data_IF_028854358199
#
_entry.id   IF_028854358199
#
_cell.length_a   1.000
_cell.length_b   1.000
_cell.length_c   1.000
_cell.angle_alpha   90.00
_cell.angle_beta   90.00
_cell.angle_gamma   90.00
#
_symmetry.space_group_name_H-M   'P 1'
#
loop_
_entity.id
_entity.type
_entity.pdbx_description
1 polymer ?
2 water ?
#
# COMPACT_ATOMS: atom_id res chain seq x y z
N UNK A 1 -4.57 7.14 -14.59
CA UNK A 1 -4.47 6.89 -13.13
C UNK A 1 -3.17 6.22 -12.82
N UNK A 2 -2.64 6.55 -11.64
CA UNK A 2 -1.45 5.93 -11.08
C UNK A 2 -1.48 6.18 -9.58
N UNK A 3 -0.65 5.42 -8.86
CA UNK A 3 -0.55 5.53 -7.41
C UNK A 3 0.83 6.05 -7.05
N UNK A 4 0.85 7.09 -6.22
CA UNK A 4 2.10 7.62 -5.66
C UNK A 4 2.33 7.01 -4.27
N UNK A 5 3.40 6.23 -4.15
CA UNK A 5 3.75 5.52 -2.93
C UNK A 5 4.99 6.15 -2.31
N UNK A 6 4.89 6.52 -1.04
CA UNK A 6 5.99 7.10 -0.30
C UNK A 6 6.04 6.50 1.11
N UNK A 7 7.25 6.35 1.69
CA UNK A 7 8.57 6.51 1.07
C UNK A 7 8.91 5.31 0.17
N UNK A 8 9.80 5.51 -0.79
CA UNK A 8 10.22 4.43 -1.66
C UNK A 8 11.34 3.60 -1.03
N UNK A 9 12.21 4.23 -0.24
CA UNK A 9 13.25 3.50 0.48
C UNK A 9 13.34 4.03 1.90
N UNK A 10 13.41 3.11 2.86
CA UNK A 10 13.56 3.50 4.25
C UNK A 10 14.21 2.43 5.12
N UNK A 11 15.00 2.87 6.09
CA UNK A 11 15.49 1.94 7.10
C UNK A 11 15.00 2.33 8.47
N UNK A 12 14.60 1.32 9.24
CA UNK A 12 14.02 1.52 10.55
C UNK A 12 14.71 0.62 11.56
N UNK A 13 14.63 0.99 12.84
CA UNK A 13 15.11 0.12 13.90
C UNK A 13 13.98 -0.73 14.47
N UNK A 14 14.32 -1.87 15.07
CA UNK A 14 13.31 -2.74 15.69
C UNK A 14 12.56 -1.97 16.77
N UNK A 15 11.27 -2.24 16.89
CA UNK A 15 10.40 -1.51 17.81
C UNK A 15 9.84 -0.19 17.32
N UNK A 16 10.40 0.37 16.24
CA UNK A 16 9.86 1.59 15.61
C UNK A 16 8.59 1.26 14.81
N UNK A 17 7.89 2.29 14.32
CA UNK A 17 6.74 2.09 13.43
C UNK A 17 7.03 2.62 12.03
N UNK A 18 6.33 2.09 11.03
CA UNK A 18 6.37 2.63 9.66
C UNK A 18 4.95 2.98 9.20
N UNK A 19 4.80 4.15 8.59
CA UNK A 19 3.61 4.46 7.82
C UNK A 19 3.99 4.60 6.36
N UNK A 20 3.32 3.83 5.50
CA UNK A 20 3.46 4.01 4.05
C UNK A 20 2.21 4.70 3.52
N UNK A 21 2.39 5.71 2.67
CA UNK A 21 1.26 6.45 2.07
C UNK A 21 1.17 6.21 0.58
N UNK A 22 -0.03 5.87 0.13
CA UNK A 22 -0.33 5.77 -1.28
C UNK A 22 -1.45 6.74 -1.60
N UNK A 23 -1.27 7.50 -2.67
CA UNK A 23 -2.34 8.39 -3.13
C UNK A 23 -2.64 8.15 -4.62
N UNK A 24 -3.93 7.97 -4.93
CA UNK A 24 -4.37 7.74 -6.30
C UNK A 24 -4.38 9.08 -7.04
N UNK A 25 -3.68 9.12 -8.16
CA UNK A 25 -3.42 10.35 -8.88
C UNK A 25 -3.97 10.26 -10.31
N UNK A 26 -4.38 11.42 -10.85
CA UNK A 26 -4.88 11.56 -12.23
C UNK A 26 -6.10 10.68 -12.53
N UNK A 27 -7.06 10.67 -11.61
CA UNK A 27 -8.30 9.95 -11.83
C UNK A 27 -9.51 10.75 -11.34
N UNK A 28 -10.59 10.73 -12.11
CA UNK A 28 -11.74 11.62 -11.89
C UNK A 28 -12.62 11.25 -10.70
N UNK A 29 -12.46 10.03 -10.19
CA UNK A 29 -13.29 9.59 -9.07
C UNK A 29 -12.47 8.96 -7.93
N UNK A 30 -13.13 8.48 -6.89
CA UNK A 30 -12.41 7.91 -5.75
C UNK A 30 -11.90 6.52 -6.06
N UNK A 31 -11.12 5.93 -5.15
CA UNK A 31 -10.77 4.51 -5.32
C UNK A 31 -11.85 3.64 -4.71
N UNK A 32 -11.98 2.42 -5.22
CA UNK A 32 -13.08 1.52 -4.87
C UNK A 32 -12.69 0.50 -3.82
N UNK A 33 -11.41 0.16 -3.78
CA UNK A 33 -10.82 -0.69 -2.74
C UNK A 33 -9.30 -0.73 -2.87
N UNK A 34 -8.65 -1.18 -1.80
CA UNK A 34 -7.21 -1.20 -1.68
C UNK A 34 -6.71 -2.57 -1.22
N UNK A 35 -5.46 -2.88 -1.56
CA UNK A 35 -4.81 -4.11 -1.12
C UNK A 35 -3.35 -3.80 -0.89
N UNK A 36 -2.77 -4.46 0.12
CA UNK A 36 -1.36 -4.32 0.48
C UNK A 36 -0.68 -5.68 0.40
N UNK A 37 0.55 -5.66 -0.13
CA UNK A 37 1.33 -6.88 -0.34
C UNK A 37 2.73 -6.71 0.22
N UNK A 38 3.35 -7.83 0.57
CA UNK A 38 4.69 -7.88 1.15
C UNK A 38 5.48 -9.02 0.50
N UNK A 39 6.70 -8.74 0.05
CA UNK A 39 7.69 -9.79 -0.20
C UNK A 39 8.84 -9.60 0.80
N UNK A 40 8.97 -10.54 1.73
CA UNK A 40 10.03 -10.49 2.73
C UNK A 40 11.41 -10.57 2.08
N UNK A 41 12.33 -9.76 2.59
CA UNK A 41 13.71 -9.77 2.13
C UNK A 41 14.23 -11.19 2.25
N UNK A 42 14.84 -11.67 1.18
CA UNK A 42 15.31 -13.04 1.16
C UNK A 42 14.43 -13.96 0.35
N UNK A 43 13.13 -13.64 0.28
CA UNK A 43 12.13 -14.50 -0.36
C UNK A 43 11.69 -13.95 -1.72
N UNK A 44 10.90 -14.72 -2.46
CA UNK A 44 10.39 -14.31 -3.77
C UNK A 44 8.87 -14.32 -3.84
N UNK A 45 8.21 -14.76 -2.78
CA UNK A 45 6.75 -14.86 -2.77
C UNK A 45 6.08 -13.61 -2.20
N UNK A 46 5.12 -13.07 -2.96
CA UNK A 46 4.33 -11.92 -2.54
C UNK A 46 3.13 -12.38 -1.74
N UNK A 47 3.07 -11.92 -0.49
CA UNK A 47 1.95 -12.25 0.36
C UNK A 47 1.00 -11.06 0.43
N UNK A 48 -0.30 -11.34 0.42
CA UNK A 48 -1.32 -10.32 0.67
C UNK A 48 -1.45 -10.07 2.17
N UNK A 49 -1.32 -8.80 2.56
CA UNK A 49 -1.43 -8.41 3.97
C UNK A 49 -2.89 -8.31 4.43
N UNK A 50 -3.23 -9.09 5.46
CA UNK A 50 -4.52 -8.92 6.13
C UNK A 50 -4.42 -7.78 7.13
N UNK A 51 -5.35 -6.83 7.04
CA UNK A 51 -5.34 -5.70 7.97
C UNK A 51 -5.89 -6.16 9.33
N UNK A 52 -5.15 -5.85 10.39
CA UNK A 52 -5.41 -6.41 11.71
C UNK A 52 -4.09 -6.69 12.37
N UNK A 53 -4.12 -6.91 13.69
CA UNK A 53 -2.90 -7.01 14.49
C UNK A 53 -2.02 -5.78 14.33
N UNK A 54 -0.73 -6.01 14.09
CA UNK A 54 0.25 -4.93 13.91
C UNK A 54 0.07 -4.10 12.63
N UNK A 55 -0.78 -4.56 11.70
CA UNK A 55 -1.08 -3.78 10.48
C UNK A 55 -2.36 -2.98 10.64
N UNK A 56 -2.29 -1.70 10.32
CA UNK A 56 -3.43 -0.77 10.40
C UNK A 56 -3.56 0.03 9.09
N UNK A 57 -4.76 0.04 8.51
CA UNK A 57 -4.99 0.82 7.31
C UNK A 57 -5.96 1.98 7.55
N UNK A 58 -5.61 3.14 7.02
CA UNK A 58 -6.46 4.31 7.08
C UNK A 58 -6.68 4.82 5.66
N UNK A 59 -7.92 4.75 5.21
CA UNK A 59 -8.30 5.28 3.91
C UNK A 59 -8.98 6.63 4.08
N UNK A 60 -8.44 7.64 3.41
CA UNK A 60 -8.99 8.98 3.46
C UNK A 60 -9.47 9.39 2.07
N UNK A 61 -10.68 8.96 1.71
CA UNK A 61 -11.29 9.45 0.47
C UNK A 61 -11.59 10.93 0.67
N UNK A 62 -11.12 11.75 -0.26
CA UNK A 62 -11.08 13.19 -0.04
C UNK A 62 -9.73 13.69 -0.49
N UNK A 63 -8.68 13.06 0.04
CA UNK A 63 -7.34 13.18 -0.54
C UNK A 63 -7.07 11.98 -1.45
N UNK A 64 -8.02 11.04 -1.48
CA UNK A 64 -7.92 9.80 -2.28
C UNK A 64 -6.68 9.00 -1.89
N UNK A 65 -6.33 9.07 -0.61
CA UNK A 65 -5.10 8.50 -0.12
C UNK A 65 -5.43 7.39 0.85
N UNK A 66 -4.58 6.36 0.86
CA UNK A 66 -4.71 5.26 1.81
C UNK A 66 -3.34 4.94 2.38
N UNK A 67 -3.30 4.65 3.67
CA UNK A 67 -2.04 4.50 4.37
C UNK A 67 -1.97 3.20 5.14
N UNK A 68 -0.79 2.61 5.20
CA UNK A 68 -0.57 1.40 5.99
C UNK A 68 0.43 1.70 7.10
N UNK A 69 0.04 1.40 8.33
CA UNK A 69 0.93 1.55 9.45
C UNK A 69 1.28 0.19 10.06
N UNK A 70 2.58 -0.06 10.20
CA UNK A 70 3.07 -1.27 10.85
C UNK A 70 3.73 -0.89 12.16
N UNK A 71 3.21 -1.42 13.27
CA UNK A 71 3.75 -1.20 14.63
C UNK A 71 4.82 -2.21 15.01
N UNK A 72 5.74 -1.76 15.88
CA UNK A 72 6.69 -2.59 16.59
C UNK A 72 7.50 -3.42 15.59
N UNK A 73 8.16 -2.73 14.68
CA UNK A 73 8.84 -3.38 13.57
C UNK A 73 9.77 -4.49 14.05
N UNK A 74 9.65 -5.64 13.39
CA UNK A 74 10.59 -6.77 13.57
C UNK A 74 11.54 -6.84 12.40
N UNK A 75 12.71 -7.40 12.65
CA UNK A 75 13.70 -7.67 11.63
C UNK A 75 13.07 -8.42 10.42
N UNK A 76 12.17 -9.37 10.71
CA UNK A 76 11.49 -10.12 9.65
C UNK A 76 10.39 -9.32 8.89
N UNK A 77 10.17 -8.07 9.29
CA UNK A 77 9.34 -7.15 8.49
C UNK A 77 10.08 -6.59 7.27
N UNK A 78 11.41 -6.74 7.24
CA UNK A 78 12.24 -6.30 6.12
C UNK A 78 11.73 -6.91 4.84
N UNK A 79 11.67 -6.09 3.80
CA UNK A 79 11.12 -6.52 2.54
C UNK A 79 10.59 -5.36 1.73
N UNK A 80 9.93 -5.70 0.62
CA UNK A 80 9.32 -4.72 -0.26
C UNK A 80 7.80 -4.71 -0.04
N UNK A 81 7.24 -3.52 0.14
CA UNK A 81 5.80 -3.36 0.33
C UNK A 81 5.17 -2.66 -0.87
N UNK A 82 4.00 -3.15 -1.26
CA UNK A 82 3.29 -2.63 -2.42
C UNK A 82 1.82 -2.38 -2.04
N UNK A 83 1.25 -1.31 -2.59
CA UNK A 83 -0.17 -1.01 -2.47
C UNK A 83 -0.87 -1.09 -3.83
N UNK A 84 -2.11 -1.58 -3.86
CA UNK A 84 -2.92 -1.64 -5.08
C UNK A 84 -4.22 -0.86 -4.84
N UNK A 85 -4.60 -0.01 -5.80
CA UNK A 85 -5.89 0.68 -5.75
C UNK A 85 -6.75 0.22 -6.92
N UNK A 86 -7.94 -0.27 -6.62
CA UNK A 86 -8.89 -0.67 -7.65
C UNK A 86 -9.69 0.56 -8.02
N UNK A 87 -10.11 0.62 -9.27
CA UNK A 87 -10.88 1.77 -9.74
C UNK A 87 -11.55 1.40 -11.06
N UNK A 88 -12.60 2.14 -11.39
CA UNK A 88 -13.25 2.05 -12.68
C UNK A 88 -12.80 3.19 -13.59
N UNK A 89 -12.19 2.86 -14.73
CA UNK A 89 -11.88 3.85 -15.77
C UNK A 89 -13.06 4.79 -16.05
N UNK A 90 -14.28 4.25 -16.08
CA UNK A 90 -15.46 5.01 -16.45
C UNK A 90 -16.21 5.59 -15.24
N UNK A 91 -15.59 5.52 -14.06
CA UNK A 91 -16.23 5.84 -12.78
C UNK A 91 -17.49 5.02 -12.53
N UNK A 92 -17.46 3.78 -13.02
CA UNK A 92 -18.55 2.79 -12.88
C UNK A 92 -19.78 3.00 -13.80
N UNK A 93 -19.82 4.11 -14.54
CA UNK A 93 -20.90 4.35 -15.50
C UNK A 93 -21.01 3.18 -16.48
N UNK A 94 -19.87 2.72 -17.00
CA UNK A 94 -19.87 1.48 -17.75
C UNK A 94 -19.91 0.31 -16.77
N UNK A 95 -20.85 -0.62 -16.97
CA UNK A 95 -21.20 -1.67 -16.02
C UNK A 95 -20.07 -2.59 -15.54
N UNK A 96 -19.77 -2.48 -14.25
CA UNK A 96 -19.15 -3.54 -13.40
C UNK A 96 -17.90 -3.34 -12.51
N UNK A 97 -16.64 -3.22 -12.98
CA UNK A 97 -16.00 -3.27 -14.33
C UNK A 97 -14.69 -2.48 -14.12
N UNK A 98 -13.63 -3.17 -13.71
CA UNK A 98 -12.55 -2.47 -13.04
C UNK A 98 -11.16 -2.68 -13.59
N UNK A 99 -10.26 -1.86 -13.08
CA UNK A 99 -8.84 -1.96 -13.31
C UNK A 99 -8.13 -1.69 -11.98
N UNK A 100 -6.82 -1.87 -11.96
CA UNK A 100 -6.03 -1.52 -10.79
C UNK A 100 -4.72 -0.85 -11.18
N UNK A 101 -4.20 -0.04 -10.26
CA UNK A 101 -2.87 0.54 -10.39
C UNK A 101 -2.13 0.26 -9.09
N UNK A 102 -0.82 0.12 -9.19
CA UNK A 102 -0.03 -0.15 -8.00
C UNK A 102 1.09 0.87 -7.82
N UNK A 103 1.45 1.11 -6.56
CA UNK A 103 2.57 1.97 -6.18
C UNK A 103 3.90 1.39 -6.62
N UNK A 104 4.93 2.25 -6.63
CA UNK A 104 6.29 1.82 -7.00
C UNK A 104 6.92 0.85 -6.00
N UNK A 105 6.36 0.77 -4.80
CA UNK A 105 6.90 -0.08 -3.75
C UNK A 105 7.71 0.69 -2.72
N UNK A 106 7.90 0.07 -1.56
CA UNK A 106 8.69 0.63 -0.48
C UNK A 106 9.63 -0.48 -0.05
N UNK A 107 10.93 -0.23 -0.16
CA UNK A 107 11.93 -1.18 0.31
C UNK A 107 12.26 -0.84 1.76
N UNK A 108 11.77 -1.67 2.67
CA UNK A 108 11.98 -1.46 4.09
C UNK A 108 13.09 -2.37 4.59
N UNK A 109 14.00 -1.78 5.35
CA UNK A 109 15.07 -2.50 6.04
C UNK A 109 14.89 -2.26 7.52
N UNK A 110 14.68 -3.33 8.28
CA UNK A 110 14.56 -3.22 9.73
C UNK A 110 15.87 -3.63 10.40
N UNK A 111 16.46 -2.62 11.03
CA UNK A 111 17.63 -2.67 11.91
C UNK A 111 18.95 -2.86 11.19
#
# INVERSE_FOLDING_TARGET
AWVDQTPRTITKETGESLTIKCVLKDHSCGLSSTTWYRTQLGSTNEKTISIGGRYDETVDKGSKSFSLRISDLRVEDSGTYKCQADYSPSCYSYPSLESAVEGAGTVLTVK
#
